data_IF_757860399320
#
_entry.id   IF_757860399320
#
_cell.length_a   1.000
_cell.length_b   1.000
_cell.length_c   1.000
_cell.angle_alpha   90.00
_cell.angle_beta   90.00
_cell.angle_gamma   90.00
#
_symmetry.space_group_name_H-M   'P 1'
#
loop_
_entity.id
_entity.type
_entity.pdbx_description
1 polymer ?
#
# COMPACT_ATOMS: atom_id res chain seq x y z
N UNK A 1 7.30 17.32 17.22
CA UNK A 1 7.12 16.19 16.49
C UNK A 1 5.80 16.01 16.35
N UNK A 2 4.94 16.20 16.33
CA UNK A 2 3.56 16.19 16.05
C UNK A 2 3.36 16.22 14.08
N UNK A 3 3.73 16.80 13.96
CA UNK A 3 3.13 17.20 12.76
C UNK A 3 3.39 15.93 11.77
N UNK A 4 5.05 15.26 12.09
CA UNK A 4 5.69 13.99 11.48
C UNK A 4 4.85 13.00 11.77
N UNK A 5 4.64 12.88 12.80
CA UNK A 5 3.96 11.32 13.49
C UNK A 5 2.69 11.33 13.00
N UNK A 6 1.74 12.74 13.26
CA UNK A 6 0.65 12.89 12.57
C UNK A 6 0.56 12.29 10.85
N UNK A 7 1.60 12.75 10.07
CA UNK A 7 1.41 12.42 8.91
C UNK A 7 1.98 10.81 8.44
N UNK A 8 2.35 10.16 9.44
CA UNK A 8 2.90 8.82 9.39
C UNK A 8 1.55 8.37 9.68
N UNK A 9 0.80 8.17 10.86
CA UNK A 9 -0.37 8.25 11.20
C UNK A 9 -1.64 7.94 9.57
N UNK A 10 -1.44 9.23 8.98
CA UNK A 10 -2.35 9.47 8.20
C UNK A 10 -2.13 8.34 7.32
N UNK A 11 -1.19 8.78 6.72
CA UNK A 11 -0.50 7.56 5.13
C UNK A 11 -0.23 6.33 5.51
N UNK A 12 -0.66 5.64 7.14
CA UNK A 12 -0.35 4.24 7.39
C UNK A 12 -1.80 3.72 7.16
N UNK A 13 -3.02 4.52 7.59
CA UNK A 13 -4.58 4.16 7.69
C UNK A 13 -4.88 4.55 6.15
N UNK A 14 -4.63 5.43 4.95
CA UNK A 14 -4.64 5.26 3.95
C UNK A 14 -3.94 3.82 2.90
N UNK A 15 -3.06 3.59 3.11
CA UNK A 15 -2.26 2.42 2.75
C UNK A 15 -3.21 1.40 3.48
N UNK A 16 -3.55 0.76 4.97
CA UNK A 16 -4.27 -0.21 4.89
C UNK A 16 -5.74 -0.13 4.52
N UNK A 17 -6.32 0.36 3.89
CA UNK A 17 -7.25 0.72 3.31
C UNK A 17 -7.26 0.67 2.01
N UNK A 18 -6.11 1.06 1.36
CA UNK A 18 -5.86 0.78 0.19
C UNK A 18 -5.69 -0.70 -0.17
N UNK A 19 -4.87 -1.58 0.12
CA UNK A 19 -4.37 -2.85 0.19
C UNK A 19 -5.64 -3.97 0.91
N UNK A 20 -6.80 -3.36 1.72
CA UNK A 20 -7.95 -4.20 1.94
C UNK A 20 -8.58 -3.81 1.08
N UNK A 21 -8.98 -2.56 0.15
CA UNK A 21 -9.62 -2.46 -0.72
C UNK A 21 -9.29 -3.13 -2.21
N UNK A 22 -7.85 -3.33 -2.41
CA UNK A 22 -7.49 -3.89 -3.20
C UNK A 22 -7.53 -5.65 -3.69
N UNK A 23 -7.67 -6.30 -2.42
CA UNK A 23 -8.03 -7.51 -2.36
C UNK A 23 -9.55 -8.39 -2.68
N UNK A 24 -10.09 -7.10 -2.27
CA UNK A 24 -12.00 -7.45 -2.56
C UNK A 24 -12.43 -6.89 -4.28
N UNK A 25 -11.40 -6.14 -4.79
CA UNK A 25 -12.16 -5.27 -5.77
C UNK A 25 -12.08 -6.41 -6.91
N UNK A 26 -12.47 -7.13 -7.48
CA UNK A 26 -12.46 -7.55 -8.64
C UNK A 26 -12.61 -6.79 -10.02
N UNK A 27 -11.84 -6.51 -10.55
CA UNK A 27 -11.87 -5.74 -12.16
C UNK A 27 -10.71 -6.18 -13.01
N UNK A 28 -10.72 -5.55 -14.22
CA UNK A 28 -10.08 -6.64 -15.33
C UNK A 28 -10.03 -7.59 -15.54
N UNK A 29 -8.95 -8.30 -16.64
CA UNK A 29 -8.14 -9.33 -17.00
C UNK A 29 -7.02 -9.49 -16.68
N UNK A 30 -6.28 -10.52 -16.70
CA UNK A 30 -5.02 -10.44 -16.15
C UNK A 30 -4.06 -9.84 -17.19
N UNK A 31 -2.88 -9.80 -17.40
CA UNK A 31 -2.09 -8.80 -18.50
C UNK A 31 -1.42 -10.06 -19.23
N UNK A 32 -1.27 -11.05 -18.47
CA UNK A 32 -0.60 -12.41 -19.21
C UNK A 32 -1.63 -13.25 -19.78
N UNK A 33 -2.87 -13.16 -19.56
CA UNK A 33 -3.83 -13.76 -20.66
C UNK A 33 -5.19 -13.03 -20.52
N UNK A 34 -5.34 -12.18 -21.75
CA UNK A 34 -6.57 -11.06 -22.28
C UNK A 34 -7.95 -11.86 -22.41
N UNK A 35 -7.70 -13.40 -22.28
CA UNK A 35 -9.13 -14.33 -22.63
C UNK A 35 -9.68 -14.51 -21.23
N UNK A 36 -8.85 -15.06 -20.34
CA UNK A 36 -9.30 -14.95 -18.91
C UNK A 36 -9.80 -14.41 -17.97
N UNK A 37 -10.75 -14.99 -16.85
CA UNK A 37 -11.59 -14.39 -16.23
C UNK A 37 -11.02 -12.88 -15.39
N UNK A 38 -12.63 -12.64 -14.67
CA UNK A 38 -11.58 -11.04 -13.89
C UNK A 38 -11.51 -11.60 -13.10
N UNK A 39 -10.10 -10.52 -12.31
CA UNK A 39 -9.16 -10.95 -11.49
C UNK A 39 -9.47 -9.70 -10.36
N UNK A 40 -9.48 -9.89 -9.22
CA UNK A 40 -8.87 -8.74 -7.60
C UNK A 40 -7.72 -7.83 -8.55
N UNK A 41 -8.15 -6.66 -8.48
CA UNK A 41 -6.70 -5.71 -8.64
C UNK A 41 -5.68 -6.06 -7.93
N UNK A 42 -5.41 -6.27 -6.98
CA UNK A 42 -4.21 -6.50 -6.10
C UNK A 42 -3.32 -7.99 -6.99
N UNK A 43 -3.87 -8.65 -8.38
CA UNK A 43 -3.53 -9.40 -8.93
C UNK A 43 -2.43 -8.86 -10.19
N UNK A 44 -2.80 -7.31 -10.55
CA UNK A 44 -2.26 -6.62 -11.35
C UNK A 44 -1.08 -5.79 -10.80
N UNK A 45 -0.22 -6.45 -12.10
CA UNK A 45 1.23 -5.24 -11.62
C UNK A 45 1.55 -4.57 -10.83
N UNK A 46 0.78 -3.84 -11.68
CA UNK A 46 0.95 -2.13 -11.28
C UNK A 46 0.32 -1.84 -10.21
N UNK A 47 -0.81 -1.94 -9.57
CA UNK A 47 -1.58 -2.46 -8.09
C UNK A 47 -0.37 -3.00 -6.94
N UNK A 48 0.27 -4.04 -7.61
CA UNK A 48 1.20 -4.73 -6.63
C UNK A 48 2.58 -3.72 -6.21
N UNK A 49 3.19 -3.36 -7.69
CA UNK A 49 3.75 -2.12 -7.34
C UNK A 49 3.83 -0.91 -6.66
N UNK A 50 2.06 -0.08 -6.76
CA UNK A 50 1.51 1.17 -6.22
C UNK A 50 1.92 0.38 -4.42
N UNK A 51 1.07 -0.24 -4.55
CA UNK A 51 0.71 -1.47 -2.79
C UNK A 51 2.10 -1.76 -1.96
N UNK A 52 3.10 -1.78 -2.62
CA UNK A 52 4.85 -2.25 -2.23
C UNK A 52 5.26 -0.70 -2.16
N UNK A 53 5.13 0.09 -3.03
CA UNK A 53 5.81 1.69 -2.28
C UNK A 53 5.07 2.19 -1.06
N UNK A 54 3.90 2.06 -1.25
CA UNK A 54 3.24 2.76 -0.02
C UNK A 54 3.41 1.74 1.32
N UNK A 55 3.29 0.34 1.02
CA UNK A 55 4.08 -0.08 2.15
C UNK A 55 5.69 0.07 2.65
N UNK A 56 6.64 0.08 1.60
CA UNK A 56 7.70 0.70 2.00
C UNK A 56 8.19 1.76 2.48
N UNK A 57 7.23 3.16 2.21
CA UNK A 57 7.64 4.19 2.68
C UNK A 57 6.93 4.08 4.14
N UNK A 58 5.83 3.59 4.39
CA UNK A 58 5.05 3.54 5.28
C UNK A 58 6.13 3.01 6.81
N UNK A 59 6.28 1.86 6.11
CA UNK A 59 7.55 1.71 7.82
C UNK A 59 8.97 1.94 7.40
N UNK A 60 9.49 2.44 6.26
CA UNK A 60 10.60 3.27 6.53
C UNK A 60 10.64 4.78 7.27
N UNK A 61 9.14 4.82 6.97
CA UNK A 61 9.02 6.25 8.28
C UNK A 61 8.86 6.43 9.26
N UNK A 62 8.52 5.20 9.98
CA UNK A 62 8.09 4.34 11.06
C UNK A 62 8.91 4.26 11.57
N UNK A 63 9.98 3.82 10.92
CA UNK A 63 11.37 3.09 11.60
C UNK A 63 12.33 4.70 11.77
N UNK A 64 12.04 5.18 10.76
CA UNK A 64 13.25 6.42 11.13
C UNK A 64 12.75 7.53 12.28
N UNK A 65 11.46 7.08 12.55
CA UNK A 65 10.61 7.94 13.94
C UNK A 65 10.84 7.10 14.81
N UNK A 66 10.52 5.96 15.28
CA UNK A 66 11.45 5.09 16.26
C UNK A 66 13.14 5.43 16.54
N UNK A 67 13.63 5.79 15.25
CA UNK A 67 15.17 6.09 15.15
C UNK A 67 15.48 7.26 16.10
N UNK A 68 14.46 8.10 15.84
CA UNK A 68 15.12 9.72 16.22
C UNK A 68 14.10 9.53 17.82
N UNK A 69 13.32 8.86 18.19
CA UNK A 69 12.91 8.78 19.02
C UNK A 69 13.62 8.46 20.36
N UNK A 70 14.11 7.23 20.11
CA UNK A 70 15.10 6.49 20.81
C UNK A 70 16.70 6.70 20.86
N UNK A 71 17.00 7.84 20.25
CA UNK A 71 18.36 8.39 19.94
C UNK A 71 18.59 9.58 20.49
#
# INVERSE_FOLDING_TARGET
METGHAGLSCIANAFYNARDYAKDRIQGRPLTNPKGDRVTIINHEDIRRTLLMGKAHTEAIRAMMYKIYYA
#
